data_IF_378566180548
#
_entry.id   IF_378566180548
#
_cell.length_a   1.000
_cell.length_b   1.000
_cell.length_c   1.000
_cell.angle_alpha   90.00
_cell.angle_beta   90.00
_cell.angle_gamma   90.00
#
_symmetry.space_group_name_H-M   'P 1'
#
loop_
_entity.id
_entity.type
_entity.pdbx_description
1 polymer ?
#
# COMPACT_ATOMS: atom_id res chain seq x y z
N UNK A 1 9.12 21.72 -3.06
CA UNK A 1 8.61 21.21 -1.77
C UNK A 1 7.28 20.22 -2.04
N UNK A 2 7.61 19.11 -1.82
CA UNK A 2 6.02 17.97 -1.71
C UNK A 2 5.65 18.84 -0.71
N UNK A 3 4.02 18.76 -0.83
CA UNK A 3 3.07 18.95 0.59
C UNK A 3 3.20 18.30 1.05
N UNK A 4 3.57 18.11 2.75
CA UNK A 4 3.64 17.17 3.59
C UNK A 4 2.76 17.78 4.20
N UNK A 5 1.91 16.33 4.62
CA UNK A 5 0.30 16.49 5.63
C UNK A 5 1.00 16.59 7.33
N UNK A 6 0.54 18.16 7.48
CA UNK A 6 1.32 18.14 9.00
C UNK A 6 -0.19 17.47 9.67
N UNK A 7 0.08 16.31 10.39
CA UNK A 7 -1.23 15.58 11.47
C UNK A 7 -0.05 15.19 11.86
N UNK A 8 0.97 15.08 12.35
CA UNK A 8 2.27 14.37 13.18
C UNK A 8 1.87 12.65 12.73
N UNK A 9 1.03 11.86 12.26
CA UNK A 9 0.67 10.71 12.07
C UNK A 9 1.44 10.31 11.35
N UNK A 10 1.90 8.77 11.28
CA UNK A 10 3.08 8.27 10.18
C UNK A 10 2.06 7.93 8.81
N UNK A 11 2.94 7.87 7.89
CA UNK A 11 2.37 7.11 6.60
C UNK A 11 2.41 5.98 6.56
N UNK A 12 1.56 5.47 5.55
CA UNK A 12 1.26 4.08 5.18
C UNK A 12 1.55 3.41 3.40
N UNK A 13 2.51 3.01 3.62
CA UNK A 13 2.85 1.91 1.88
C UNK A 13 2.43 0.22 2.11
N UNK A 14 1.61 0.28 0.81
CA UNK A 14 0.94 -0.81 0.39
C UNK A 14 1.70 -1.56 -0.48
N UNK A 15 2.08 -2.51 -0.15
CA UNK A 15 2.78 -3.51 -1.33
C UNK A 15 2.44 -4.58 -1.62
N UNK A 16 1.88 -4.55 -3.17
CA UNK A 16 0.78 -5.45 -3.21
C UNK A 16 1.55 -6.44 -4.75
N UNK A 17 2.77 -5.95 -5.48
CA UNK A 17 3.20 -6.43 -6.22
C UNK A 17 4.02 -7.54 -5.77
N UNK A 18 4.08 -8.46 -6.61
CA UNK A 18 5.07 -10.05 -6.24
C UNK A 18 6.42 -10.02 -6.96
N UNK A 19 6.39 -8.57 -7.61
CA UNK A 19 7.69 -9.12 -8.67
C UNK A 19 8.99 -9.32 -8.00
N UNK A 20 9.63 -9.66 -8.25
CA UNK A 20 11.21 -10.00 -7.89
C UNK A 20 11.93 -8.64 -7.40
N UNK A 21 11.94 -7.48 -8.84
CA UNK A 21 12.09 -6.05 -8.43
C UNK A 21 11.53 -5.47 -6.94
N UNK A 22 10.18 -6.00 -7.06
CA UNK A 22 9.42 -5.06 -5.87
C UNK A 22 9.44 -6.02 -4.19
N UNK A 23 9.89 -7.10 -4.27
CA UNK A 23 10.83 -7.66 -2.75
C UNK A 23 12.09 -7.45 -2.80
N UNK A 24 13.09 -6.89 -3.95
CA UNK A 24 14.51 -6.18 -3.38
C UNK A 24 14.05 -5.00 -3.37
N UNK A 25 13.05 -3.99 -3.46
CA UNK A 25 13.39 -2.46 -3.01
C UNK A 25 12.47 -2.75 -1.82
N UNK A 26 11.48 -3.41 -1.48
CA UNK A 26 11.04 -3.57 -0.26
C UNK A 26 12.20 -4.37 1.12
N UNK A 27 12.88 -5.27 0.45
CA UNK A 27 13.88 -5.47 1.82
C UNK A 27 15.22 -4.26 1.90
N UNK A 28 15.51 -3.16 0.81
CA UNK A 28 16.25 -1.86 0.60
C UNK A 28 15.53 -1.40 1.44
N UNK A 29 14.14 -1.03 1.89
CA UNK A 29 13.41 -0.63 2.69
C UNK A 29 13.82 -0.80 3.64
N UNK A 30 13.47 -1.72 4.18
CA UNK A 30 14.04 -2.07 5.85
C UNK A 30 15.14 -1.59 6.24
N UNK A 31 15.80 -0.73 5.60
CA UNK A 31 17.22 -0.01 5.92
C UNK A 31 17.11 1.32 6.45
N UNK A 32 15.58 1.28 6.19
CA UNK A 32 15.02 2.62 7.15
C UNK A 32 14.29 2.78 8.54
N UNK A 33 15.14 3.66 9.50
CA UNK A 33 14.39 3.60 10.71
C UNK A 33 13.23 4.44 10.78
N UNK A 34 12.09 3.76 11.89
CA UNK A 34 11.45 4.72 12.76
C UNK A 34 10.07 4.18 11.17
N UNK A 35 10.82 3.43 10.22
CA UNK A 35 9.41 2.19 9.73
C UNK A 35 9.17 0.42 10.54
N UNK A 36 7.63 0.58 10.64
CA UNK A 36 6.71 -0.77 11.16
C UNK A 36 6.32 -1.28 9.41
N UNK A 37 7.15 -2.46 9.77
CA UNK A 37 6.33 -3.85 8.55
C UNK A 37 5.64 -4.88 9.41
N UNK A 38 4.80 -4.98 8.29
CA UNK A 38 3.58 -5.76 8.91
C UNK A 38 3.07 -6.53 7.66
N UNK A 39 3.75 -8.33 7.47
CA UNK A 39 3.16 -8.80 6.21
C UNK A 39 1.44 -9.16 6.80
N UNK A 40 1.05 -9.13 5.57
CA UNK A 40 -0.52 -9.37 5.00
C UNK A 40 -0.38 -10.94 4.74
N UNK A 41 -0.68 -11.85 5.45
CA UNK A 41 -1.02 -13.39 5.17
C UNK A 41 -2.18 -13.64 4.41
N UNK A 42 -1.66 -13.25 2.77
CA UNK A 42 -2.67 -13.60 1.65
C UNK A 42 -2.52 -14.53 1.45
N UNK A 43 -2.25 -15.88 1.64
CA UNK A 43 -2.27 -17.44 1.88
C UNK A 43 -3.92 -17.54 2.80
N UNK A 44 -4.29 -16.98 3.22
CA UNK A 44 -5.77 -16.95 4.16
C UNK A 44 -6.85 -16.89 3.49
N UNK A 45 -6.60 -16.39 2.49
CA UNK A 45 -7.83 -16.35 1.21
C UNK A 45 -8.69 -17.80 0.90
N UNK A 46 -7.91 -18.46 1.06
CA UNK A 46 -8.52 -19.86 1.08
C UNK A 46 -9.26 -20.20 2.72
N UNK A 47 -10.12 -19.22 3.67
CA UNK A 47 -10.56 -19.74 4.58
C UNK A 47 -11.10 -18.15 4.63
N UNK A 48 -12.28 -17.93 4.43
CA UNK A 48 -13.17 -16.84 4.71
C UNK A 48 -12.72 -15.55 5.92
N UNK A 49 -13.07 -16.85 7.55
CA UNK A 49 -13.41 -16.08 8.09
C UNK A 49 -11.60 -15.81 9.08
N UNK A 50 -10.86 -16.29 8.56
CA UNK A 50 -9.06 -16.52 8.93
C UNK A 50 -9.19 -15.69 7.83
N UNK A 51 -8.92 -15.30 7.12
CA UNK A 51 -8.61 -13.71 6.01
C UNK A 51 -9.49 -12.65 6.60
N UNK A 52 -10.81 -12.61 6.60
CA UNK A 52 -11.51 -11.27 7.65
C UNK A 52 -10.95 -10.96 8.64
N UNK A 53 -9.93 -11.94 9.55
CA UNK A 53 -9.35 -11.75 11.07
C UNK A 53 -8.13 -11.15 10.57
N UNK A 54 -7.33 -11.41 9.13
CA UNK A 54 -6.06 -10.94 9.42
C UNK A 54 -6.27 -9.72 8.58
N UNK A 55 -7.34 -9.63 8.01
CA UNK A 55 -7.82 -7.86 7.45
C UNK A 55 -7.25 -7.19 8.67
N UNK A 56 -8.65 -7.50 9.70
CA UNK A 56 -8.56 -6.49 10.79
C UNK A 56 -7.55 -6.98 11.47
N UNK A 57 -6.80 -7.81 11.90
CA UNK A 57 -5.16 -7.30 12.81
C UNK A 57 -4.18 -6.43 12.23
N UNK A 58 -4.03 -6.68 10.42
CA UNK A 58 -3.08 -5.93 9.89
C UNK A 58 -3.84 -4.23 10.00
N UNK A 59 -5.17 -4.06 9.60
CA UNK A 59 -6.02 -2.44 10.03
C UNK A 59 -5.71 -1.86 11.51
N UNK A 60 -5.87 -2.87 12.48
CA UNK A 60 -5.44 -2.42 13.51
C UNK A 60 -3.94 -1.98 14.12
N UNK A 61 -3.43 -2.68 13.74
CA UNK A 61 -1.91 -2.56 14.37
C UNK A 61 -1.57 -1.53 13.13
N UNK A 62 -1.60 -1.39 12.00
CA UNK A 62 -1.43 -0.11 11.26
C UNK A 62 -1.81 1.40 11.71
N UNK A 63 -3.00 1.43 12.08
CA UNK A 63 -3.96 2.45 12.86
C UNK A 63 -2.95 2.73 14.49
N UNK A 64 -2.72 1.71 15.03
CA UNK A 64 -2.22 2.15 16.14
C UNK A 64 -0.54 2.58 15.96
N UNK A 65 0.44 2.16 14.76
CA UNK A 65 1.89 2.71 14.44
C UNK A 65 0.98 3.81 13.87
N UNK A 66 0.71 4.34 13.21
CA UNK A 66 0.38 5.48 12.34
C UNK A 66 -0.23 6.70 13.30
N UNK A 67 -1.16 6.40 14.39
CA UNK A 67 -1.26 7.57 14.93
C UNK A 67 -0.28 7.66 16.49
N UNK A 68 0.73 6.64 16.43
CA UNK A 68 2.02 7.17 17.03
C UNK A 68 3.19 8.07 16.40
N UNK A 69 2.79 8.13 15.02
CA UNK A 69 3.87 8.77 14.41
C UNK A 69 4.60 8.14 13.74
N UNK A 70 4.52 6.86 13.73
CA UNK A 70 5.42 6.06 13.22
C UNK A 70 5.14 5.03 11.29
N UNK A 71 5.26 5.36 10.21
CA UNK A 71 5.40 5.14 8.88
C UNK A 71 5.22 3.37 9.41
N UNK A 72 3.87 2.71 8.19
CA UNK A 72 3.81 1.98 8.32
C UNK A 72 3.77 0.71 6.98
N UNK A 73 4.89 0.07 6.41
CA UNK A 73 4.64 -0.63 5.56
C UNK A 73 4.06 -2.08 5.45
N UNK A 74 3.15 -2.13 4.82
CA UNK A 74 1.97 -3.43 4.43
C UNK A 74 2.88 -3.92 3.79
N UNK A 75 2.77 -5.53 3.36
CA UNK A 75 2.83 -6.20 2.55
C UNK A 75 2.31 -7.52 1.74
N UNK A 76 1.76 -8.00 0.97
CA UNK A 76 1.44 -9.46 0.78
C UNK A 76 2.93 -10.25 0.79
N UNK A 77 2.53 -11.60 1.61
CA UNK A 77 3.22 -12.97 1.41
C UNK A 77 4.25 -12.85 -0.19
N UNK A 78 5.43 -12.40 -0.12
CA UNK A 78 6.47 -12.58 -1.36
C UNK A 78 5.93 -13.79 -2.22
N UNK A 79 5.76 -14.82 -1.32
CA UNK A 79 5.89 -16.51 -2.16
C UNK A 79 4.08 -16.28 -2.92
N UNK A 80 3.81 -16.31 -3.84
CA UNK A 80 2.53 -16.58 -4.48
C UNK A 80 1.80 -18.26 -3.74
N UNK A 81 0.22 -17.96 -3.58
CA UNK A 81 0.08 -18.99 -3.43
C UNK A 81 -0.25 -20.05 -4.51
N UNK A 82 -0.08 -21.08 -4.38
CA UNK A 82 -0.24 -22.45 -5.34
C UNK A 82 -1.22 -23.35 -4.97
N UNK A 83 -2.05 -23.18 -5.61
CA UNK A 83 -3.03 -24.49 -5.42
C UNK A 83 -3.23 -25.58 -6.30
N UNK A 84 -3.44 -26.59 -5.71
CA UNK A 84 -2.97 -27.96 -6.39
C UNK A 84 -4.78 -28.33 -7.39
N UNK A 85 -4.11 -28.58 -8.41
CA UNK A 85 -5.67 -28.83 -8.95
C UNK A 85 -6.38 -27.53 -9.39
N UNK A 86 -5.69 -26.30 -9.22
CA UNK A 86 -6.45 -24.87 -9.02
C UNK A 86 -6.54 -24.80 -10.92
N UNK A 87 -8.02 -24.51 -11.26
CA UNK A 87 -8.61 -23.64 -12.47
C UNK A 87 -8.20 -21.98 -12.41
N UNK A 88 -7.89 -21.64 -13.80
CA UNK A 88 -7.53 -20.63 -14.22
C UNK A 88 -8.72 -19.52 -13.89
N UNK A 89 -10.41 -20.10 -13.44
CA UNK A 89 -11.38 -19.10 -12.79
C UNK A 89 -11.45 -19.29 -11.44
N UNK A 90 -10.96 -20.01 -10.48
CA UNK A 90 -10.89 -20.01 -9.16
C UNK A 90 -9.18 -19.07 -8.78
N UNK A 91 -8.70 -19.32 -9.88
CA UNK A 91 -7.13 -18.49 -9.46
C UNK A 91 -7.35 -16.98 -9.68
N UNK A 92 -8.05 -16.63 -10.87
CA UNK A 92 -8.54 -15.65 -11.14
C UNK A 92 -9.97 -14.87 -10.02
N UNK A 93 -10.64 -15.27 -9.56
CA UNK A 93 -11.38 -15.39 -8.30
C UNK A 93 -10.48 -14.64 -7.11
N UNK A 94 -9.91 -15.92 -7.13
CA UNK A 94 -8.89 -15.42 -5.72
C UNK A 94 -7.87 -14.20 -5.79
N UNK A 95 -7.32 -14.09 -6.90
CA UNK A 95 -6.73 -12.75 -7.12
C UNK A 95 -7.56 -11.64 -6.70
N UNK A 96 -9.00 -11.54 -7.53
CA UNK A 96 -9.25 -10.39 -7.29
C UNK A 96 -10.25 -10.34 -5.52
N UNK A 97 -9.71 -11.66 -4.73
CA UNK A 97 -10.45 -11.42 -3.41
C UNK A 97 -8.78 -10.44 -2.76
N UNK A 98 -7.97 -11.04 -3.02
CA UNK A 98 -6.69 -10.85 -2.36
C UNK A 98 -6.54 -9.08 -2.68
N UNK A 99 -6.33 -8.59 -4.04
CA UNK A 99 -6.37 -7.64 -4.40
C UNK A 99 -7.78 -6.30 -3.68
N UNK A 100 -8.91 -6.83 -3.30
CA UNK A 100 -9.71 -6.06 -2.92
C UNK A 100 -9.66 -6.29 -1.10
N UNK A 101 -8.58 -7.49 -0.77
CA UNK A 101 -8.31 -6.80 0.82
C UNK A 101 -7.32 -6.00 1.04
N UNK A 102 -6.16 -6.36 -0.05
CA UNK A 102 -5.11 -5.50 -0.28
C UNK A 102 -5.34 -4.11 -0.05
N UNK A 103 -6.31 -3.34 -1.09
CA UNK A 103 -6.80 -2.13 -0.93
C UNK A 103 -7.71 -1.62 0.78
N UNK A 104 -8.09 -2.45 1.04
CA UNK A 104 -8.69 -2.21 2.53
C UNK A 104 -8.04 -2.58 3.40
N UNK A 105 -6.99 -2.55 3.50
CA UNK A 105 -5.79 -2.36 4.48
C UNK A 105 -5.91 -0.63 4.80
N UNK A 106 -5.76 -0.25 3.64
CA UNK A 106 -5.60 1.47 3.56
C UNK A 106 -7.97 1.78 3.48
N UNK A 107 -8.23 1.28 2.74
CA UNK A 107 -9.73 1.52 2.77
C UNK A 107 -11.00 1.69 3.85
N UNK A 108 -9.91 0.75 5.23
CA UNK A 108 -10.64 0.57 6.49
C UNK A 108 -9.95 1.38 7.26
N UNK A 109 -8.72 2.21 7.38
CA UNK A 109 -8.51 2.93 8.15
C UNK A 109 -9.55 3.94 8.47
N UNK A 110 -9.36 4.00 10.00
CA UNK A 110 -10.19 5.13 10.82
C UNK A 110 -9.24 6.41 11.34
N UNK A 111 -7.73 6.23 11.14
CA UNK A 111 -6.56 7.10 11.51
C UNK A 111 -5.89 7.81 9.74
N UNK A 112 -6.41 8.47 9.59
CA UNK A 112 -5.28 9.43 8.87
C UNK A 112 -4.00 10.03 8.45
N UNK A 113 -3.47 8.96 7.46
CA UNK A 113 -1.91 8.90 7.52
C UNK A 113 -1.47 10.06 6.66
N UNK A 114 -0.29 10.44 6.81
CA UNK A 114 0.45 11.71 6.62
C UNK A 114 0.60 11.43 4.97
N UNK A 115 0.66 10.08 4.22
CA UNK A 115 0.80 9.99 2.69
C UNK A 115 0.47 8.39 2.64
N UNK A 116 0.51 8.14 1.61
CA UNK A 116 -0.17 7.21 1.07
C UNK A 116 0.80 6.67 -0.22
N UNK A 117 1.44 5.50 -0.09
CA UNK A 117 2.26 4.96 -1.10
C UNK A 117 1.48 3.62 -1.82
N UNK A 118 1.48 3.54 -2.75
CA UNK A 118 1.07 1.89 -3.39
C UNK A 118 1.66 1.92 -4.28
N UNK A 119 2.48 0.26 -3.87
CA UNK A 119 3.29 -0.42 -4.80
C UNK A 119 2.53 -1.66 -5.73
N UNK A 120 2.69 -1.37 -6.89
CA UNK A 120 1.84 -2.41 -7.92
C UNK A 120 0.71 -1.53 -8.70
N UNK A 121 0.98 -2.21 -9.68
CA UNK A 121 0.00 -1.69 -10.87
C UNK A 121 -1.31 -1.77 -10.24
N UNK A 122 -2.20 -2.87 -10.10
CA UNK A 122 -3.19 -3.19 -9.83
C UNK A 122 -3.74 -2.91 -8.18
N UNK A 123 -2.43 -2.32 -7.36
CA UNK A 123 -2.48 -2.29 -5.91
C UNK A 123 -2.54 -0.61 -6.01
N UNK A 124 -2.19 0.05 -7.19
CA UNK A 124 -1.95 1.73 -6.84
C UNK A 124 -3.43 2.27 -7.36
N UNK A 125 -3.88 1.28 -8.55
CA UNK A 125 -5.03 1.69 -8.92
C UNK A 125 -6.43 1.76 -8.00
N UNK A 126 -6.43 0.53 -7.59
CA UNK A 126 -7.65 0.24 -6.59
C UNK A 126 -7.44 0.96 -4.85
N UNK A 127 -6.37 1.03 -4.21
CA UNK A 127 -6.43 1.98 -3.09
C UNK A 127 -6.86 3.34 -3.42
N UNK A 128 -6.41 4.19 -5.04
CA UNK A 128 -6.78 5.70 -5.63
C UNK A 128 -8.15 5.37 -5.75
N UNK A 129 -9.11 4.46 -6.26
CA UNK A 129 -10.29 4.28 -6.81
C UNK A 129 -10.96 3.74 -5.55
N UNK A 130 -10.81 2.64 -4.77
CA UNK A 130 -11.07 2.22 -3.88
C UNK A 130 -11.34 2.48 -2.59
N UNK A 131 -10.11 2.46 -2.28
CA UNK A 131 -9.86 3.23 -0.71
C UNK A 131 -9.74 4.51 -0.58
N UNK A 132 -9.15 5.17 -1.62
CA UNK A 132 -9.09 6.71 -1.12
C UNK A 132 -10.48 7.21 -1.61
N UNK A 133 -11.30 6.74 -2.72
CA UNK A 133 -12.17 7.16 -3.47
C UNK A 133 -11.75 8.53 -4.23
N UNK A 134 -10.64 8.71 -4.63
CA UNK A 134 -10.25 9.70 -5.50
C UNK A 134 -10.64 9.70 -6.86
N UNK A 135 -11.42 10.75 -6.85
CA UNK A 135 -12.11 11.38 -8.12
C UNK A 135 -11.68 12.37 -8.98
N UNK A 136 -10.98 13.08 -8.21
CA UNK A 136 -10.20 14.63 -8.62
C UNK A 136 -8.62 14.46 -7.59
N UNK A 137 -8.07 14.67 -8.54
CA UNK A 137 -6.54 15.28 -7.42
C UNK A 137 -5.73 16.21 -8.32
N UNK A 138 -5.30 16.77 -7.55
CA UNK A 138 -4.08 18.02 -7.84
C UNK A 138 -2.59 16.87 -8.37
N UNK A 139 -2.33 17.24 -9.41
CA UNK A 139 -1.10 16.81 -9.97
C UNK A 139 0.44 17.26 -9.09
N UNK A 140 0.59 16.85 -8.48
CA UNK A 140 2.09 17.00 -7.44
C UNK A 140 3.54 17.48 -8.44
N UNK A 141 3.72 16.24 -9.60
CA UNK A 141 4.40 16.05 -10.06
C UNK A 141 5.09 14.90 -9.98
N UNK A 142 6.71 14.06 -10.28
CA UNK A 142 7.09 13.24 -9.78
C UNK A 142 7.98 12.97 -8.40
N UNK A 143 7.90 11.87 -7.81
CA UNK A 143 8.83 11.87 -6.49
C UNK A 143 9.92 11.29 -7.11
N UNK A 144 10.25 10.46 -7.84
CA UNK A 144 10.75 10.01 -8.71
C UNK A 144 10.55 9.39 -10.46
N UNK A 145 11.77 10.12 -11.56
CA UNK A 145 11.12 9.33 -12.91
C UNK A 145 10.02 8.05 -13.03
N UNK A 146 9.10 8.94 -13.42
CA UNK A 146 7.47 7.49 -13.85
C UNK A 146 6.80 6.94 -12.59
N UNK A 147 7.30 7.94 -11.55
CA UNK A 147 6.55 7.64 -10.30
C UNK A 147 5.46 9.26 -9.83
N UNK A 148 4.03 9.33 -10.26
CA UNK A 148 3.60 10.64 -10.00
C UNK A 148 3.02 10.35 -8.37
N UNK A 149 3.24 11.81 -8.07
CA UNK A 149 2.00 12.14 -6.99
C UNK A 149 1.47 12.62 -6.90
N UNK A 150 0.25 12.21 -6.25
CA UNK A 150 -1.14 13.31 -6.73
C UNK A 150 -1.69 13.97 -5.01
N UNK A 151 -1.90 14.83 -4.90
CA UNK A 151 -2.47 15.64 -4.05
C UNK A 151 -4.42 15.09 -4.05
N UNK A 152 -4.98 14.20 -2.64
CA UNK A 152 -6.13 13.69 -2.81
C UNK A 152 -7.09 14.97 -2.98
N UNK A 153 -7.94 15.10 -3.68
CA UNK A 153 -9.39 16.06 -3.24
C UNK A 153 -10.42 15.90 -2.15
N UNK A 154 -10.70 17.03 -2.44
CA UNK A 154 -11.81 17.21 -1.01
C UNK A 154 -12.82 15.97 -0.96
N UNK A 155 -13.00 15.65 -1.83
CA UNK A 155 -14.27 14.09 -1.74
C UNK A 155 -13.40 13.21 -1.30
N UNK A 156 -12.07 12.78 -1.22
CA UNK A 156 -11.80 11.35 -0.94
C UNK A 156 -11.94 11.26 0.62
N UNK A 157 -11.54 10.04 1.01
CA UNK A 157 -11.65 9.22 2.20
C UNK A 157 -10.54 10.53 2.93
N UNK A 158 -9.26 10.70 2.89
CA UNK A 158 -8.34 11.51 3.54
C UNK A 158 -8.28 12.46 2.89
N UNK A 159 -8.50 13.62 2.25
CA UNK A 159 -8.66 15.03 1.47
C UNK A 159 -7.10 15.51 1.99
N UNK A 160 -6.23 16.01 0.59
CA UNK A 160 -5.25 16.42 0.54
C UNK A 160 -4.05 15.67 1.09
N UNK A 161 -4.55 14.65 1.09
CA UNK A 161 -3.22 13.91 1.14
C UNK A 161 -2.34 13.33 -0.29
N UNK A 162 -0.90 13.74 0.60
CA UNK A 162 -0.16 13.26 -0.67
C UNK A 162 -0.05 11.31 -1.24
N UNK A 163 -0.38 11.11 -2.39
CA UNK A 163 -0.83 10.00 -2.93
C UNK A 163 0.59 9.50 -3.90
N UNK A 164 0.99 8.53 -3.07
CA UNK A 164 2.45 8.24 -4.41
C UNK A 164 1.84 7.00 -5.15
N UNK A 165 1.65 7.04 -6.13
CA UNK A 165 1.81 6.09 -7.03
C UNK A 165 2.66 5.23 -8.13
N UNK A 166 3.11 4.24 -7.47
CA UNK A 166 4.02 3.36 -7.36
C UNK A 166 4.03 2.55 -8.33
N UNK A 167 4.19 2.35 -9.68
CA UNK A 167 3.28 1.31 -9.91
C UNK A 167 4.98 -0.04 -10.97
N UNK A 168 4.00 -1.14 -10.45
CA UNK A 168 4.76 -1.92 -11.25
C UNK A 168 6.40 -2.35 -11.67
N UNK A 169 7.24 -2.91 -12.46
CA UNK A 169 8.28 -2.73 -12.00
C UNK A 169 9.29 -1.12 -12.32
N UNK A 170 9.26 0.03 -12.13
CA UNK A 170 9.84 1.29 -12.35
C UNK A 170 10.92 0.91 -11.32
N UNK A 171 11.96 1.79 -12.03
CA UNK A 171 12.91 2.21 -10.81
C UNK A 171 13.58 1.39 -10.57
N UNK A 172 14.84 1.61 -9.44
CA UNK A 172 15.81 0.63 -8.92
C UNK A 172 15.55 0.25 -7.78
N UNK A 173 16.37 -0.37 -7.10
CA UNK A 173 15.98 -1.41 -5.98
C UNK A 173 16.00 0.06 -5.28
N UNK A 174 16.70 0.99 -4.66
CA UNK A 174 16.57 1.59 -4.17
C UNK A 174 15.61 2.94 -3.77
N UNK A 175 14.94 2.66 -5.15
CA UNK A 175 13.85 4.03 -5.74
C UNK A 175 12.39 3.91 -4.35
N UNK A 176 12.19 2.69 -4.11
CA UNK A 176 10.86 2.85 -3.13
C UNK A 176 11.53 3.35 -1.54
N UNK A 177 13.02 3.03 -1.35
CA UNK A 177 13.45 3.41 0.01
C UNK A 177 13.35 5.03 -0.09
N UNK A 178 13.90 5.60 -1.28
CA UNK A 178 14.32 7.05 -1.44
C UNK A 178 12.94 7.71 -1.76
N UNK A 179 11.62 7.45 -2.22
CA UNK A 179 10.57 8.00 -2.15
C UNK A 179 10.02 7.74 -0.88
N UNK A 180 9.87 6.53 0.17
CA UNK A 180 9.55 6.81 1.78
C UNK A 180 10.21 7.81 2.27
N UNK A 181 11.56 8.18 2.17
CA UNK A 181 12.55 8.92 2.89
C UNK A 181 12.21 10.59 2.23
N UNK A 182 11.85 10.94 1.11
CA UNK A 182 11.49 11.82 0.69
C UNK A 182 9.78 12.41 0.80
N UNK A 183 9.27 11.69 1.82
CA UNK A 183 7.49 12.11 2.08
C UNK A 183 7.56 11.46 3.30
N UNK A 184 8.42 10.72 4.21
CA UNK A 184 8.28 10.97 6.15
C UNK A 184 9.02 12.49 6.28
#
# INVERSE_FOLDING_TARGET
>A
KMIVKDNKNGGIVVVGSHTKKTTSQLESLKEVDGIEFIEFNSDLVLDEMKFEQEIKRVVSLSEKFISEGTTVVTYTKRKLLVVENDSKEDALIRSVKISDAVQSLVGRLTVEPSFVIAKGGITSSDVGTKALAVKKANVMGQIKPGIPVWQTGDESKFPKTPYVIFTGNVGEISTLKEAVEIVM
#
